data_IF_434661809274
#
_entry.id   IF_434661809274
#
_cell.length_a   1.000
_cell.length_b   1.000
_cell.length_c   1.000
_cell.angle_alpha   90.00
_cell.angle_beta   90.00
_cell.angle_gamma   90.00
#
_symmetry.space_group_name_H-M   'P 1'
#
loop_
_entity.id
_entity.type
_entity.pdbx_description
1 polymer ?
#
# COMPACT_ATOMS: atom_id res chain seq x y z
N UNK A 1 -29.68 -10.20 29.65
CA UNK A 1 -30.00 -10.78 28.64
C UNK A 1 -29.13 -11.13 27.51
N UNK A 2 -29.12 -12.28 27.42
CA UNK A 2 -27.42 -13.39 26.93
C UNK A 2 -27.95 -12.89 25.46
N UNK A 3 -28.86 -12.49 24.97
CA UNK A 3 -29.26 -12.65 23.36
C UNK A 3 -28.57 -10.83 23.12
N UNK A 4 -28.29 -9.91 24.19
CA UNK A 4 -27.66 -8.70 23.93
C UNK A 4 -26.14 -8.56 23.61
N UNK A 5 -25.77 -9.45 24.85
CA UNK A 5 -23.95 -9.97 24.71
C UNK A 5 -23.79 -10.73 23.19
N UNK A 6 -24.29 -11.39 23.29
CA UNK A 6 -24.02 -12.45 21.48
C UNK A 6 -24.43 -11.66 20.28
N UNK A 7 -25.24 -10.62 20.25
CA UNK A 7 -25.17 -9.54 19.33
C UNK A 7 -24.40 -8.73 19.12
N UNK A 8 -23.50 -8.02 20.12
CA UNK A 8 -22.54 -7.15 20.21
C UNK A 8 -21.54 -7.98 19.46
N UNK A 9 -21.34 -9.38 19.59
CA UNK A 9 -19.97 -10.09 19.19
C UNK A 9 -20.17 -10.18 17.57
N UNK A 10 -21.56 -10.12 16.69
CA UNK A 10 -21.55 -10.30 15.44
C UNK A 10 -21.66 -9.04 15.03
N UNK A 11 -20.96 -7.87 15.35
CA UNK A 11 -21.23 -6.49 14.84
C UNK A 11 -19.58 -5.93 15.04
N UNK A 12 -19.19 -7.08 15.64
CA UNK A 12 -17.44 -5.88 15.86
C UNK A 12 -16.31 -6.09 14.34
N UNK A 13 -16.33 -4.78 14.27
CA UNK A 13 -15.77 -4.17 12.81
C UNK A 13 -14.26 -4.21 13.56
N UNK A 14 -13.29 -4.24 12.89
CA UNK A 14 -11.84 -4.56 13.14
C UNK A 14 -10.95 -3.69 12.29
N UNK A 15 -9.86 -3.05 12.86
CA UNK A 15 -9.11 -1.92 11.84
C UNK A 15 -7.27 -2.19 12.28
N UNK A 16 -6.71 -2.87 11.34
CA UNK A 16 -5.11 -2.49 11.46
C UNK A 16 -4.17 -1.71 10.30
N UNK A 17 -3.30 -1.18 11.08
CA UNK A 17 -2.33 -0.40 10.39
C UNK A 17 -1.35 -0.67 10.32
N UNK A 18 -0.33 -0.52 9.01
CA UNK A 18 1.09 -0.70 9.05
C UNK A 18 1.84 -0.21 8.47
N UNK A 19 2.99 0.00 8.59
CA UNK A 19 3.91 1.18 7.65
C UNK A 19 5.16 0.33 7.44
N UNK A 20 5.50 0.41 6.05
CA UNK A 20 7.42 -0.62 5.45
C UNK A 20 7.70 0.66 4.79
N UNK A 21 9.24 1.12 5.00
CA UNK A 21 10.16 1.55 4.32
C UNK A 21 10.22 0.94 2.66
N UNK A 22 10.17 1.55 1.84
CA UNK A 22 10.36 1.25 0.56
C UNK A 22 11.23 2.32 0.16
N UNK A 23 12.33 2.75 0.41
CA UNK A 23 13.51 3.75 0.15
C UNK A 23 13.71 2.84 -1.28
N UNK A 24 14.68 3.63 -2.57
CA UNK A 24 14.79 3.31 -3.64
C UNK A 24 16.30 3.10 -3.13
N UNK A 25 17.10 2.40 -3.81
CA UNK A 25 18.69 2.54 -4.21
C UNK A 25 18.92 4.11 -4.80
N UNK A 26 20.28 4.72 -4.40
CA UNK A 26 20.59 5.50 -5.03
C UNK A 26 21.26 5.38 -6.16
N UNK A 27 21.22 6.50 -7.12
CA UNK A 27 21.77 6.86 -8.11
C UNK A 27 20.85 6.76 -9.62
N UNK A 28 19.42 6.35 -9.10
CA UNK A 28 18.49 6.20 -10.15
C UNK A 28 17.84 7.53 -10.19
N UNK A 29 16.94 8.19 -11.69
CA UNK A 29 16.52 9.51 -11.77
C UNK A 29 15.68 9.85 -10.85
N UNK A 30 15.34 10.77 -10.29
CA UNK A 30 14.16 11.07 -9.43
C UNK A 30 12.93 11.99 -10.41
N UNK A 31 11.68 11.05 -10.36
CA UNK A 31 10.59 11.33 -11.12
C UNK A 31 9.09 12.44 -11.23
N UNK A 32 9.25 13.00 -12.42
CA UNK A 32 7.71 14.18 -12.03
C UNK A 32 8.60 15.47 -12.52
N UNK A 33 9.76 15.37 -12.91
CA UNK A 33 10.58 16.82 -13.45
C UNK A 33 10.60 16.74 -14.92
N UNK A 34 10.68 17.37 -15.57
CA UNK A 34 10.72 17.33 -17.06
C UNK A 34 12.20 17.19 -17.57
N UNK A 35 13.14 17.48 -16.67
CA UNK A 35 14.49 16.86 -16.65
C UNK A 35 15.39 16.18 -15.45
N UNK A 36 14.63 14.67 -15.33
CA UNK A 36 15.17 14.40 -14.30
C UNK A 36 16.61 14.21 -13.49
N UNK A 37 16.87 13.99 -12.79
CA UNK A 37 18.68 14.20 -12.04
C UNK A 37 17.98 12.95 -11.05
N UNK A 38 19.50 12.25 -10.84
CA UNK A 38 19.84 11.06 -10.05
C UNK A 38 19.74 11.60 -8.62
N UNK A 39 18.96 10.64 -7.84
CA UNK A 39 19.04 10.82 -6.50
C UNK A 39 20.05 10.78 -6.13
N UNK A 40 20.79 11.69 -5.20
CA UNK A 40 22.05 11.66 -4.19
C UNK A 40 22.09 11.61 -2.88
N UNK A 41 20.81 11.54 -2.57
CA UNK A 41 20.33 11.31 -0.92
C UNK A 41 18.67 11.06 -0.90
N UNK A 42 18.28 10.29 0.68
CA UNK A 42 17.03 10.53 1.25
C UNK A 42 16.75 11.72 2.03
N UNK A 43 16.10 12.32 1.78
CA UNK A 43 15.64 13.67 2.94
C UNK A 43 14.94 12.71 3.94
N UNK A 44 13.25 12.23 3.12
CA UNK A 44 12.81 11.60 4.26
C UNK A 44 12.60 10.17 3.59
N UNK A 45 12.14 9.05 4.57
CA UNK A 45 12.01 7.73 4.00
C UNK A 45 10.38 7.85 3.65
N UNK A 46 10.70 7.04 2.16
CA UNK A 46 9.57 6.78 1.80
C UNK A 46 8.74 5.63 2.10
N UNK A 47 7.72 5.39 2.22
CA UNK A 47 6.84 4.20 2.64
C UNK A 47 5.61 4.09 1.95
N UNK A 48 5.26 2.35 1.91
CA UNK A 48 3.83 2.23 1.75
C UNK A 48 3.63 2.06 2.86
N UNK A 49 2.20 2.46 3.13
CA UNK A 49 1.20 2.81 4.36
C UNK A 49 0.14 1.70 4.18
N UNK A 50 -0.31 0.70 4.95
CA UNK A 50 -1.59 -0.17 4.70
C UNK A 50 -2.58 0.11 5.93
N UNK A 51 -3.85 0.24 5.49
CA UNK A 51 -4.77 0.25 6.16
C UNK A 51 -5.69 -0.81 5.76
N UNK A 52 -5.84 -1.83 6.92
CA UNK A 52 -7.12 -2.83 6.37
C UNK A 52 -8.08 -2.80 7.37
N UNK A 53 -9.13 -3.56 6.78
CA UNK A 53 -10.66 -3.19 7.20
C UNK A 53 -11.34 -4.43 7.77
N UNK A 54 -12.19 -5.09 8.45
CA UNK A 54 -12.65 -6.25 8.92
C UNK A 54 -13.95 -5.98 9.48
N UNK A 55 -15.08 -6.40 8.73
CA UNK A 55 -16.26 -6.53 9.38
C UNK A 55 -16.69 -7.68 9.73
N UNK A 56 -15.63 -8.93 9.85
CA UNK A 56 -15.90 -9.96 9.91
C UNK A 56 -16.86 -10.96 8.69
N UNK A 57 -17.07 -10.69 7.85
CA UNK A 57 -17.31 -11.12 6.43
C UNK A 57 -16.23 -10.93 5.22
N UNK A 58 -16.67 -9.55 5.51
CA UNK A 58 -15.27 -9.11 4.00
C UNK A 58 -13.87 -8.63 4.89
N UNK A 59 -13.08 -8.28 4.42
CA UNK A 59 -11.63 -7.55 4.65
C UNK A 59 -11.43 -7.26 3.51
N UNK A 60 -10.88 -5.36 3.75
CA UNK A 60 -10.49 -4.62 2.48
C UNK A 60 -9.20 -4.15 2.55
N UNK A 61 -8.63 -3.56 1.95
CA UNK A 61 -6.54 -3.14 2.05
C UNK A 61 -6.83 -2.26 1.08
N UNK A 62 -6.42 -1.21 2.03
CA UNK A 62 -6.41 0.72 1.41
C UNK A 62 -4.51 0.67 1.51
N UNK A 63 -4.21 0.72 0.37
CA UNK A 63 -2.51 0.16 0.78
C UNK A 63 -2.40 2.15 -0.05
N UNK A 64 -1.39 3.01 0.32
CA UNK A 64 -0.52 3.98 -0.08
C UNK A 64 0.88 4.08 -0.29
N UNK A 65 1.03 4.56 -1.41
CA UNK A 65 2.53 4.43 -1.27
C UNK A 65 3.66 5.24 -1.83
N UNK A 66 4.47 6.25 -1.13
CA UNK A 66 5.06 7.34 -1.37
C UNK A 66 5.88 7.33 -2.86
N UNK A 67 4.69 7.51 -3.60
CA UNK A 67 5.62 7.61 -5.21
C UNK A 67 4.95 8.47 -6.36
N UNK A 68 5.66 8.75 -7.20
CA UNK A 68 4.64 9.32 -8.41
C UNK A 68 3.90 8.40 -8.78
N UNK A 69 3.68 7.40 -9.60
CA UNK A 69 3.32 6.23 -10.49
C UNK A 69 3.54 4.90 -9.85
N UNK A 70 2.34 3.95 -9.68
CA UNK A 70 2.78 2.74 -10.08
C UNK A 70 1.98 2.38 -10.97
N UNK A 71 3.33 1.33 -11.77
CA UNK A 71 2.72 0.23 -13.35
C UNK A 71 1.95 -0.48 -12.31
N UNK A 72 0.60 -0.87 -13.27
CA UNK A 72 -0.49 -1.72 -13.44
C UNK A 72 0.47 -2.99 -12.65
N UNK A 73 1.21 -3.63 -13.71
CA UNK A 73 1.99 -4.88 -13.77
C UNK A 73 2.33 -5.00 -11.54
N UNK A 74 3.08 -4.04 -11.43
CA UNK A 74 3.91 -4.25 -10.09
C UNK A 74 2.16 -4.28 -9.16
N UNK A 75 1.19 -3.27 -9.07
CA UNK A 75 0.29 -3.49 -8.25
C UNK A 75 -0.93 -4.82 -8.64
N UNK A 76 -0.42 -5.45 -9.59
CA UNK A 76 -1.42 -6.51 -9.70
C UNK A 76 -0.59 -7.27 -9.38
N UNK A 77 1.00 -7.43 -9.66
CA UNK A 77 1.91 -8.72 -8.41
C UNK A 77 1.91 -8.47 -7.32
N UNK A 78 1.87 -7.44 -6.45
CA UNK A 78 1.62 -7.07 -5.26
C UNK A 78 0.16 -7.97 -4.72
N UNK A 79 -0.81 -7.47 -5.39
CA UNK A 79 -2.31 -8.16 -4.98
C UNK A 79 -1.93 -9.68 -5.16
N UNK A 80 -1.79 -10.06 -6.20
CA UNK A 80 -1.30 -11.84 -5.93
C UNK A 80 -0.79 -12.21 -4.92
N UNK A 81 0.56 -11.68 -5.01
CA UNK A 81 1.58 -11.97 -3.25
C UNK A 81 0.18 -11.67 -2.13
N UNK A 82 0.09 -10.87 -2.00
CA UNK A 82 -0.99 -10.27 -0.85
C UNK A 82 -2.32 -11.39 -0.85
N UNK A 83 -2.47 -11.91 -1.83
CA UNK A 83 -3.88 -12.70 -1.59
C UNK A 83 -2.98 -14.34 -1.69
N UNK A 84 -2.11 -14.51 -2.11
CA UNK A 84 -1.04 -16.08 -1.88
C UNK A 84 -1.06 -16.25 -0.61
N UNK A 85 -0.47 -15.12 0.28
CA UNK A 85 -0.05 -14.84 1.77
C UNK A 85 -0.82 -14.81 2.68
N UNK A 86 -2.35 -14.56 2.46
CA UNK A 86 -3.15 -14.04 3.50
C UNK A 86 -4.55 -14.38 2.92
N UNK A 87 -4.72 -14.73 1.86
CA UNK A 87 -6.30 -15.19 1.50
C UNK A 87 -7.35 -13.97 0.88
N UNK A 88 -6.54 -12.24 0.81
CA UNK A 88 -7.71 -11.40 1.04
C UNK A 88 -7.90 -11.22 -0.66
N UNK A 89 -9.12 -11.46 -1.21
CA UNK A 89 -9.34 -11.28 -2.93
C UNK A 89 -8.94 -9.99 -3.23
N UNK A 90 -8.03 -10.05 -4.53
CA UNK A 90 -7.79 -9.05 -5.27
C UNK A 90 -8.47 -7.94 -5.26
N UNK A 91 -10.22 -8.05 -5.40
CA UNK A 91 -11.04 -7.19 -5.69
C UNK A 91 -11.10 -6.17 -4.84
N UNK A 92 -10.54 -6.38 -3.22
CA UNK A 92 -11.10 -6.05 -2.14
C UNK A 92 -9.46 -5.15 -1.96
N UNK A 93 -8.90 -5.45 -3.01
CA UNK A 93 -7.35 -4.49 -2.65
C UNK A 93 -6.97 -3.00 -3.41
N UNK A 94 -6.87 -2.00 -2.96
CA UNK A 94 -6.74 -1.31 -3.65
C UNK A 94 -5.20 -0.46 -3.14
N UNK A 95 -4.54 -0.09 -4.12
CA UNK A 95 -2.73 0.07 -4.07
C UNK A 95 -2.86 1.77 -4.99
N UNK A 96 -2.50 2.83 -4.49
CA UNK A 96 -2.56 3.98 -4.88
C UNK A 96 -0.85 4.99 -4.93
N UNK A 97 -0.85 5.20 -5.50
CA UNK A 97 0.58 6.31 -5.30
C UNK A 97 -0.24 7.54 -4.66
N UNK A 98 0.86 8.77 -3.90
CA UNK A 98 0.45 9.80 -3.38
C UNK A 98 0.65 10.76 -4.51
N UNK A 99 1.51 10.36 -5.72
CA UNK A 99 2.31 11.84 -6.83
C UNK A 99 3.07 12.07 -6.37
N UNK A 100 3.54 12.01 -5.42
CA UNK A 100 5.12 12.93 -5.26
C UNK A 100 5.91 13.00 -6.02
N UNK A 101 6.79 14.12 -6.64
CA UNK A 101 7.42 14.56 -7.70
C UNK A 101 9.26 14.33 -7.07
N UNK A 102 9.39 13.84 -5.92
CA UNK A 102 10.48 13.47 -5.04
C UNK A 102 10.76 12.47 -4.81
N UNK A 103 10.25 11.25 -6.15
CA UNK A 103 10.34 9.41 -5.29
C UNK A 103 11.41 9.23 -7.23
N UNK A 104 11.95 8.43 -6.91
CA UNK A 104 12.24 7.48 -7.93
C UNK A 104 11.24 6.63 -8.52
N UNK A 105 11.63 6.24 -10.06
CA UNK A 105 10.78 5.20 -10.59
C UNK A 105 10.34 4.00 -10.01
N UNK A 106 9.40 4.02 -9.87
CA UNK A 106 8.67 2.60 -9.41
C UNK A 106 8.36 1.47 -10.72
N UNK A 107 9.20 1.43 -11.87
CA UNK A 107 9.09 0.76 -13.06
C UNK A 107 10.65 0.36 -13.08
N UNK A 108 10.43 -0.91 -13.23
CA UNK A 108 11.64 -2.11 -13.79
C UNK A 108 12.64 -0.68 -14.67
N UNK A 109 13.85 -0.29 -14.58
CA UNK A 109 14.66 -0.01 -15.67
C UNK A 109 15.68 -1.17 -15.66
#
# INVERSE_FOLDING_TARGET
DKDIVDKEKENKFYAGAAISKVNPPLGFNIVGAFDPLPAHSIHDDLHARALVLDDGKNRIALVVVDNLKLPRDLTDQAKRLINAQIGLKQDNILIAATHTHSAVSAEAG
#
